data_IF_204508363353
#
_entry.id   IF_204508363353
#
_cell.length_a   1.000
_cell.length_b   1.000
_cell.length_c   1.000
_cell.angle_alpha   90.00
_cell.angle_beta   90.00
_cell.angle_gamma   90.00
#
_symmetry.space_group_name_H-M   'P 1'
#
loop_
_entity.id
_entity.type
_entity.pdbx_description
1 polymer ?
#
# COMPACT_ATOMS: atom_id res chain seq x y z
N UNK A 1 5.37 -75.27 8.94
CA UNK A 1 3.98 -75.48 8.46
C UNK A 1 2.85 -74.73 8.80
N UNK A 2 1.87 -73.38 8.72
CA UNK A 2 2.23 -72.96 7.08
C UNK A 2 2.69 -71.37 7.69
N UNK A 3 3.43 -70.51 6.77
CA UNK A 3 3.77 -69.52 6.51
C UNK A 3 2.43 -68.65 6.18
N UNK A 4 1.99 -67.54 6.24
CA UNK A 4 1.66 -66.04 5.53
C UNK A 4 1.04 -64.89 6.35
N UNK A 5 1.20 -63.96 5.91
CA UNK A 5 1.79 -62.94 4.76
C UNK A 5 1.59 -61.31 5.04
N UNK A 6 2.65 -60.79 4.71
CA UNK A 6 3.02 -59.05 4.94
C UNK A 6 1.65 -58.81 3.95
N UNK A 7 0.91 -57.85 4.43
CA UNK A 7 -0.03 -57.25 3.72
C UNK A 7 0.56 -55.76 3.16
N UNK A 8 1.07 -55.94 2.11
CA UNK A 8 2.02 -54.72 1.57
C UNK A 8 0.58 -54.19 0.85
N UNK A 9 -0.05 -52.68 0.76
CA UNK A 9 -1.33 -52.11 0.48
C UNK A 9 -0.14 -50.69 -0.03
N UNK A 10 0.48 -51.31 -1.35
CA UNK A 10 0.81 -49.95 -2.14
C UNK A 10 -0.16 -49.21 -2.63
N UNK A 11 0.11 -47.70 -1.92
CA UNK A 11 0.04 -46.69 -2.13
C UNK A 11 0.10 -46.05 -3.80
N UNK A 12 -0.67 -46.73 -4.51
CA UNK A 12 -0.97 -46.09 -6.50
C UNK A 12 -0.74 -44.52 -5.86
N UNK A 13 0.27 -44.47 -7.07
CA UNK A 13 0.69 -42.64 -7.32
C UNK A 13 0.24 -42.82 -8.82
N UNK A 14 -0.85 -42.26 -8.91
CA UNK A 14 -1.19 -41.94 -10.73
C UNK A 14 -1.75 -40.35 -10.30
N UNK A 15 -1.34 -39.18 -10.61
CA UNK A 15 -1.29 -38.15 -11.12
C UNK A 15 -2.08 -38.61 -12.49
N UNK A 16 -2.68 -37.43 -12.89
CA UNK A 16 -3.28 -37.09 -14.15
C UNK A 16 -4.99 -37.42 -14.44
N UNK A 17 -5.06 -36.24 -14.97
CA UNK A 17 -7.23 -36.71 -15.10
C UNK A 17 -7.16 -37.61 -16.55
N UNK A 18 -8.12 -38.64 -16.08
CA UNK A 18 -8.98 -39.31 -17.62
C UNK A 18 -9.96 -38.36 -18.35
N UNK A 19 -9.81 -38.06 -19.65
CA UNK A 19 -10.40 -37.75 -20.63
C UNK A 19 -12.03 -37.71 -20.65
N UNK A 20 -12.20 -36.61 -20.75
CA UNK A 20 -13.76 -36.71 -20.70
C UNK A 20 -15.01 -35.71 -21.55
N UNK A 21 -15.43 -36.72 -22.77
CA UNK A 21 -15.91 -36.39 -23.98
C UNK A 21 -17.52 -35.59 -23.64
N UNK A 22 -17.84 -34.89 -23.40
CA UNK A 22 -19.23 -34.25 -24.02
C UNK A 22 -19.54 -32.86 -22.45
N UNK A 23 -20.07 -32.00 -23.49
CA UNK A 23 -21.16 -31.37 -22.74
C UNK A 23 -20.28 -29.79 -21.89
N UNK A 24 -20.55 -28.61 -22.18
CA UNK A 24 -20.67 -27.46 -20.97
C UNK A 24 -20.36 -27.68 -19.66
N UNK A 25 -19.09 -27.55 -18.83
CA UNK A 25 -19.52 -27.58 -17.63
C UNK A 25 -19.11 -26.12 -17.03
N UNK A 26 -19.64 -25.09 -16.70
CA UNK A 26 -19.31 -23.69 -15.93
C UNK A 26 -18.07 -23.79 -14.64
N UNK A 27 -17.74 -23.82 -14.62
CA UNK A 27 -15.92 -23.77 -14.12
C UNK A 27 -16.73 -23.14 -12.45
N UNK A 28 -17.31 -24.08 -11.81
CA UNK A 28 -17.41 -23.83 -10.51
C UNK A 28 -16.10 -24.04 -10.01
N UNK A 29 -15.63 -22.93 -9.25
CA UNK A 29 -14.01 -23.19 -8.64
C UNK A 29 -14.62 -23.99 -7.62
N UNK A 30 -13.96 -25.25 -7.29
CA UNK A 30 -14.39 -25.80 -5.84
C UNK A 30 -14.17 -25.19 -4.21
N UNK A 31 -15.65 -24.57 -4.08
CA UNK A 31 -15.70 -24.72 -2.75
C UNK A 31 -16.47 -25.62 -2.59
N UNK A 32 -15.99 -26.92 -1.88
CA UNK A 32 -16.26 -28.08 -1.65
C UNK A 32 -17.83 -28.05 -0.51
N UNK A 33 -18.75 -28.83 -0.82
CA UNK A 33 -19.52 -28.92 -0.09
C UNK A 33 -19.31 -29.99 1.29
N UNK A 34 -19.06 -29.06 2.08
CA UNK A 34 -18.18 -29.59 3.81
C UNK A 34 -19.88 -28.89 4.28
N UNK A 35 -20.35 -30.26 4.54
CA UNK A 35 -21.51 -30.36 5.83
C UNK A 35 -20.27 -30.46 6.98
N UNK A 36 -20.15 -28.88 7.42
CA UNK A 36 -19.22 -28.70 8.70
C UNK A 36 -18.26 -27.60 8.35
N UNK A 37 -18.97 -26.27 8.42
CA UNK A 37 -18.61 -25.73 8.19
C UNK A 37 -17.52 -24.10 7.52
N UNK A 38 -17.69 -23.31 7.20
CA UNK A 38 -17.24 -22.59 6.26
C UNK A 38 -15.86 -22.10 6.16
N UNK A 39 -14.73 -22.44 5.63
CA UNK A 39 -13.60 -22.03 6.40
C UNK A 39 -13.40 -20.63 6.49
N UNK A 40 -12.97 -20.44 7.35
CA UNK A 40 -12.83 -18.88 7.83
C UNK A 40 -11.67 -17.97 7.18
N UNK A 41 -12.55 -17.40 6.15
CA UNK A 41 -11.44 -16.12 5.65
C UNK A 41 -10.19 -16.01 6.16
N UNK A 42 -9.21 -16.18 5.56
CA UNK A 42 -7.84 -15.74 5.82
C UNK A 42 -7.69 -14.42 6.23
N UNK A 43 -7.12 -13.76 7.28
CA UNK A 43 -6.93 -12.38 7.59
C UNK A 43 -5.31 -12.59 8.02
N UNK A 44 -4.36 -11.55 7.48
CA UNK A 44 -2.72 -11.28 8.11
C UNK A 44 -3.45 -10.47 9.31
N UNK A 45 -2.31 -11.19 10.51
CA UNK A 45 -2.31 -9.92 11.55
C UNK A 45 -1.93 -8.83 11.44
N UNK A 46 -2.68 -7.81 12.60
CA UNK A 46 -2.13 -6.49 12.55
C UNK A 46 -0.48 -6.36 12.25
N UNK A 47 -0.26 -5.30 11.28
CA UNK A 47 1.18 -4.88 11.22
C UNK A 47 1.76 -5.88 9.99
N UNK A 48 1.39 -6.83 9.35
CA UNK A 48 1.90 -7.62 8.79
C UNK A 48 1.72 -7.12 7.29
N UNK A 49 0.80 -6.39 7.42
CA UNK A 49 0.14 -5.87 5.87
C UNK A 49 0.68 -4.11 5.85
N UNK A 50 0.93 -3.91 6.69
CA UNK A 50 1.58 -2.80 6.78
C UNK A 50 3.51 -2.89 6.53
N UNK A 51 3.78 -3.74 7.05
CA UNK A 51 5.88 -3.77 6.67
C UNK A 51 5.50 -4.85 5.61
N UNK A 52 4.82 -5.43 4.85
CA UNK A 52 4.74 -5.45 3.75
C UNK A 52 4.78 -4.45 2.50
N UNK A 53 3.99 -3.45 3.00
CA UNK A 53 3.35 -2.25 2.30
C UNK A 53 5.03 -1.33 2.22
N UNK A 54 5.66 -1.15 3.85
CA UNK A 54 6.82 -0.55 3.92
C UNK A 54 7.78 -1.02 2.92
N UNK A 55 8.10 -2.09 2.93
CA UNK A 55 9.34 -3.05 2.12
C UNK A 55 8.93 -3.05 0.12
N UNK A 56 7.42 -2.68 0.04
CA UNK A 56 7.24 -2.06 -1.07
C UNK A 56 7.70 -0.80 -1.66
N UNK A 57 6.81 -0.12 -0.96
CA UNK A 57 7.31 1.60 -0.92
C UNK A 57 8.74 1.83 -0.98
N UNK A 58 9.38 1.84 -0.42
CA UNK A 58 10.91 1.55 0.33
C UNK A 58 11.77 0.76 -1.60
N UNK A 59 11.13 0.33 -1.94
CA UNK A 59 11.73 -0.69 -3.24
C UNK A 59 11.95 0.51 -4.15
N UNK A 60 10.55 0.69 -4.70
CA UNK A 60 10.28 1.75 -5.69
C UNK A 60 9.88 3.14 -5.42
N UNK A 61 10.20 3.48 -6.96
CA UNK A 61 10.42 5.25 -6.78
C UNK A 61 8.85 6.13 -7.07
N UNK A 62 7.98 5.07 -7.57
CA UNK A 62 6.86 5.81 -7.38
C UNK A 62 6.62 6.92 -7.07
N UNK A 63 5.67 7.70 -7.30
CA UNK A 63 4.80 9.21 -6.49
C UNK A 63 3.60 8.51 -6.24
N UNK A 64 3.35 8.82 -5.08
CA UNK A 64 2.05 7.70 -4.09
C UNK A 64 1.23 9.09 -4.32
N UNK A 65 1.34 10.16 -4.36
CA UNK A 65 -0.03 11.43 -4.41
C UNK A 65 -0.61 11.17 -5.83
N UNK A 66 -2.07 11.10 -5.93
CA UNK A 66 -2.10 10.93 -7.08
C UNK A 66 -2.39 12.86 -7.90
N UNK A 67 -1.85 12.74 -9.25
CA UNK A 67 -1.67 13.70 -9.43
C UNK A 67 -2.53 14.93 -9.76
N UNK A 68 -3.95 14.47 -10.25
CA UNK A 68 -4.71 15.43 -10.45
C UNK A 68 -5.45 16.82 -8.60
N UNK A 69 -5.41 15.75 -8.10
CA UNK A 69 -5.38 16.38 -6.98
C UNK A 69 -4.56 17.39 -6.25
N UNK A 70 -3.27 16.83 -6.41
CA UNK A 70 -2.20 17.62 -6.36
C UNK A 70 -2.17 18.67 -7.02
N UNK A 71 -2.61 18.46 -8.54
CA UNK A 71 -2.31 19.80 -9.19
C UNK A 71 -3.74 21.12 -9.21
N UNK A 72 -5.13 20.21 -8.56
CA UNK A 72 -5.77 21.29 -7.66
C UNK A 72 -5.35 22.05 -6.99
N UNK A 73 -4.58 21.24 -5.65
CA UNK A 73 -3.96 22.03 -4.70
C UNK A 73 -3.16 23.20 -4.93
N UNK A 74 -1.86 23.04 -5.73
CA UNK A 74 -1.14 24.13 -6.40
C UNK A 74 -1.68 24.63 -6.79
N UNK A 75 -2.48 24.99 -7.93
CA UNK A 75 -3.59 26.12 -8.39
C UNK A 75 -4.17 26.85 -7.52
N UNK A 76 -5.35 25.87 -6.05
CA UNK A 76 -5.83 26.60 -5.10
C UNK A 76 -4.71 27.45 -4.15
N UNK A 77 -3.42 27.00 -3.65
CA UNK A 77 -2.37 27.89 -3.39
C UNK A 77 -1.84 29.19 -4.30
N UNK A 78 -1.87 28.91 -5.56
CA UNK A 78 -1.43 30.14 -6.26
C UNK A 78 -2.47 30.94 -6.14
N UNK A 79 -3.96 31.00 -6.32
CA UNK A 79 -4.96 31.36 -6.67
C UNK A 79 -4.92 32.24 -4.95
N UNK A 80 -4.94 31.19 -3.66
CA UNK A 80 -5.05 32.41 -2.58
C UNK A 80 -3.67 32.80 -2.01
N UNK A 81 -2.76 32.46 -2.25
CA UNK A 81 -1.54 33.30 -1.44
C UNK A 81 -1.03 34.19 -2.54
N UNK A 82 -1.09 33.95 -3.70
CA UNK A 82 -0.12 34.72 -4.63
C UNK A 82 -1.06 36.13 -5.59
N UNK A 83 -2.45 35.74 -5.30
CA UNK A 83 -3.13 37.06 -6.36
C UNK A 83 -3.17 36.40 -7.93
N UNK A 84 -2.51 35.45 -8.04
CA UNK A 84 -2.78 34.68 -9.31
C UNK A 84 -4.18 34.68 -9.97
N UNK A 85 -5.03 34.70 -9.80
CA UNK A 85 -6.33 34.28 -9.79
C UNK A 85 -6.84 35.75 -10.14
N UNK A 86 -6.70 35.93 -11.37
CA UNK A 86 -6.84 36.86 -12.58
C UNK A 86 -8.55 36.69 -13.00
N UNK A 87 -10.19 37.44 -12.98
CA UNK A 87 -10.79 37.41 -13.49
C UNK A 87 -10.78 36.72 -15.02
N UNK A 88 -9.91 36.93 -15.93
CA UNK A 88 -9.82 36.82 -17.62
C UNK A 88 -8.99 35.14 -17.49
N UNK A 89 -8.16 34.85 -16.73
CA UNK A 89 -7.51 33.70 -16.63
C UNK A 89 -8.03 32.18 -16.11
N UNK A 90 -9.63 31.94 -16.01
CA UNK A 90 -9.80 30.90 -15.04
C UNK A 90 -8.87 29.40 -14.46
N UNK A 91 -7.63 29.63 -15.44
CA UNK A 91 -6.94 28.50 -15.12
C UNK A 91 -5.50 29.15 -15.28
N UNK A 92 -4.76 29.00 -14.30
CA UNK A 92 -3.52 29.40 -14.48
C UNK A 92 -2.16 28.58 -15.34
N UNK A 93 -1.59 29.04 -16.31
CA UNK A 93 -0.98 27.50 -16.87
C UNK A 93 0.35 27.63 -16.01
N UNK A 94 0.17 26.51 -15.92
CA UNK A 94 1.78 25.57 -15.38
C UNK A 94 2.21 24.65 -16.17
N UNK A 95 3.36 24.90 -16.30
CA UNK A 95 4.19 24.00 -17.08
C UNK A 95 3.88 22.40 -16.47
N UNK A 96 3.63 21.19 -17.34
CA UNK A 96 3.70 20.14 -17.08
C UNK A 96 5.41 19.53 -16.20
N UNK A 97 6.39 20.15 -16.33
CA UNK A 97 7.66 19.91 -15.98
C UNK A 97 7.72 20.31 -14.52
N UNK A 98 7.35 21.48 -14.25
CA UNK A 98 7.03 22.27 -12.81
C UNK A 98 6.05 21.86 -11.82
N UNK A 99 4.90 21.30 -12.49
CA UNK A 99 3.63 20.33 -11.78
C UNK A 99 4.81 19.05 -10.99
N UNK A 100 5.55 18.07 -12.28
CA UNK A 100 6.04 17.11 -11.13
C UNK A 100 7.48 17.42 -10.66
N UNK A 101 8.25 18.83 -10.83
CA UNK A 101 9.04 19.10 -9.67
C UNK A 101 8.61 19.26 -8.25
N UNK A 102 7.60 20.38 -8.38
CA UNK A 102 6.67 20.37 -7.28
C UNK A 102 6.37 19.24 -6.39
N UNK A 103 5.70 18.26 -6.87
CA UNK A 103 5.20 17.03 -6.54
C UNK A 103 6.57 15.63 -5.90
N UNK A 104 7.33 15.95 -6.72
CA UNK A 104 8.75 15.29 -6.20
C UNK A 104 9.18 15.85 -5.32
N UNK A 105 9.74 16.84 -5.20
CA UNK A 105 10.06 17.82 -3.56
C UNK A 105 9.28 18.15 -2.65
N UNK A 106 7.52 18.14 -2.90
CA UNK A 106 6.70 17.61 -2.12
C UNK A 106 6.78 16.56 -1.25
N UNK A 107 6.85 15.06 -2.12
CA UNK A 107 6.77 13.73 -1.77
C UNK A 107 8.21 13.46 -1.08
N UNK A 108 9.19 13.46 -1.64
CA UNK A 108 10.27 13.73 -0.85
C UNK A 108 10.63 14.09 0.45
N UNK A 109 9.82 15.39 0.57
CA UNK A 109 9.99 16.51 1.99
C UNK A 109 9.02 15.77 2.79
N UNK A 110 8.09 15.04 2.28
CA UNK A 110 7.20 14.45 3.47
C UNK A 110 7.37 13.10 4.14
N UNK A 111 8.66 12.17 3.22
CA UNK A 111 8.94 11.05 3.40
C UNK A 111 10.01 11.26 4.20
N UNK A 112 10.94 12.48 4.08
CA UNK A 112 11.74 12.56 5.40
C UNK A 112 11.09 13.14 6.55
N UNK A 113 10.34 13.75 6.65
CA UNK A 113 9.37 14.42 7.44
C UNK A 113 8.80 13.37 8.66
N UNK A 114 8.14 12.23 7.81
CA UNK A 114 7.96 11.16 8.65
C UNK A 114 8.83 9.84 9.40
N UNK A 115 10.21 10.28 8.36
CA UNK A 115 11.40 8.99 8.76
C UNK A 115 11.68 10.03 10.63
N UNK A 116 11.62 11.34 10.48
CA UNK A 116 11.96 12.08 12.06
C UNK A 116 10.99 11.84 12.78
N UNK A 117 9.52 11.95 12.26
CA UNK A 117 8.51 11.81 13.16
C UNK A 117 8.47 10.42 13.46
N UNK A 118 8.79 8.97 13.14
CA UNK A 118 8.99 8.24 13.45
C UNK A 118 10.17 7.89 14.23
N UNK A 119 11.14 8.71 14.60
CA UNK A 119 12.48 8.45 15.18
C UNK A 119 11.79 8.60 16.56
N UNK A 120 10.94 10.36 16.64
CA UNK A 120 10.78 10.82 17.53
C UNK A 120 9.45 9.75 18.16
N UNK A 121 8.79 8.60 17.49
CA UNK A 121 7.75 7.99 18.36
C UNK A 121 8.54 6.97 18.79
N UNK A 122 9.22 6.38 18.50
CA UNK A 122 10.54 4.77 18.83
C UNK A 122 11.14 5.81 20.21
N UNK A 123 11.80 6.68 20.05
CA UNK A 123 12.21 7.96 21.54
C UNK A 123 10.92 7.27 22.51
N UNK A 124 9.80 8.07 22.10
CA UNK A 124 8.62 7.76 23.31
C UNK A 124 8.46 6.32 23.54
N UNK A 125 9.10 5.40 23.18
CA UNK A 125 8.55 4.42 23.20
C UNK A 125 7.21 3.59 22.74
N UNK A 126 7.09 4.31 21.23
CA UNK A 126 5.47 4.11 20.67
C UNK A 126 5.71 3.96 19.46
N UNK A 127 5.18 2.56 18.50
CA UNK A 127 5.20 2.81 17.15
C UNK A 127 4.05 3.47 16.43
N UNK A 128 3.06 4.02 17.05
CA UNK A 128 2.17 4.85 16.17
C UNK A 128 2.75 6.38 16.52
N UNK A 129 2.75 6.95 14.63
CA UNK A 129 3.39 8.47 14.49
C UNK A 129 1.98 9.04 15.33
N UNK A 130 2.28 10.70 15.95
CA UNK A 130 1.10 11.42 16.43
C UNK A 130 1.30 12.42 15.72
N UNK A 131 0.73 13.63 16.30
CA UNK A 131 0.85 14.82 16.03
C UNK A 131 2.02 16.23 16.43
N UNK A 132 2.11 15.23 17.66
CA UNK A 132 3.17 15.82 18.29
C UNK A 132 4.65 15.16 18.12
N UNK A 133 4.72 14.27 17.32
CA UNK A 133 6.15 13.97 16.90
C UNK A 133 6.67 14.86 15.61
N UNK A 134 5.44 15.18 14.43
CA UNK A 134 5.77 15.13 13.47
C UNK A 134 6.05 17.36 14.36
N UNK A 135 5.31 17.68 15.03
CA UNK A 135 5.76 19.23 15.62
C UNK A 135 6.79 19.27 16.18
N UNK A 136 7.40 17.90 16.85
CA UNK A 136 9.01 18.28 17.55
C UNK A 136 9.84 17.93 16.25
N UNK A 137 9.43 17.20 15.21
CA UNK A 137 10.68 16.87 13.90
C UNK A 137 11.01 18.06 13.52
N UNK A 138 9.49 18.90 13.25
CA UNK A 138 9.63 20.27 12.49
C UNK A 138 10.22 21.54 13.52
N UNK A 139 10.08 21.13 14.80
CA UNK A 139 10.84 22.23 15.80
C UNK A 139 12.65 21.80 15.49
N UNK A 140 12.65 20.64 15.72
CA UNK A 140 14.41 20.48 15.66
C UNK A 140 15.02 21.03 14.09
N UNK A 141 14.20 20.59 13.06
CA UNK A 141 14.60 21.15 11.94
C UNK A 141 14.75 22.48 12.12
N UNK A 142 14.04 23.48 12.62
CA UNK A 142 14.26 24.93 12.23
C UNK A 142 12.99 25.51 12.02
N UNK A 143 12.14 24.76 11.22
CA UNK A 143 11.03 25.27 10.61
C UNK A 143 9.89 25.85 11.20
N UNK A 144 9.92 26.03 12.73
CA UNK A 144 8.70 26.94 13.19
C UNK A 144 9.40 27.90 13.29
N UNK A 145 10.20 28.42 12.78
CA UNK A 145 10.72 29.95 13.22
C UNK A 145 10.12 31.19 11.97
N UNK A 146 9.46 30.54 11.04
CA UNK A 146 8.77 31.56 9.79
C UNK A 146 7.47 31.81 10.27
N UNK A 147 7.10 32.62 10.92
CA UNK A 147 5.47 33.55 11.42
C UNK A 147 6.23 34.88 11.20
#
# INVERSE_FOLDING_TARGET
MPLSTAKQTARKSTGGKSPRKGLATKTAKQSALAVGGVKKPHRYKPGTVALREIRRYQKSTELLIRKMPFQRLVRDIMGDKFGFARPDVPFHRIQTGALAALQEASEAYLVELFQDANAAALHAKRVTVMPKDIALARRIRGETYYR
#
